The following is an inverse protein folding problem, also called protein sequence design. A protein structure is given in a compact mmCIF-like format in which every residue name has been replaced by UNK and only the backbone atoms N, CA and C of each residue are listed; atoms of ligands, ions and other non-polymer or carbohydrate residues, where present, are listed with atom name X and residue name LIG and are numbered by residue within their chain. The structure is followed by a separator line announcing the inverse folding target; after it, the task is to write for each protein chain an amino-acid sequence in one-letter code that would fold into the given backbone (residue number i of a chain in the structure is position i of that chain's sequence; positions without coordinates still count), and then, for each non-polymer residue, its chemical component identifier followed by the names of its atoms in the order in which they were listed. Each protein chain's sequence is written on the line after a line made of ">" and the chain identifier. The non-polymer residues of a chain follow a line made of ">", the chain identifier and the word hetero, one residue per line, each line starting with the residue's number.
data_IF_636263885951
#
_entry.id   IF_636263885951
#
_cell.length_a   1.000
_cell.length_b   1.000
_cell.length_c   1.000
_cell.angle_alpha   90.00
_cell.angle_beta   90.00
_cell.angle_gamma   90.00
#
_symmetry.space_group_name_H-M   'P 1'
#
loop_
_entity.id
_entity.type
_entity.pdbx_description
1 polymer ?
#
# COMPACT_ATOMS: atom_id res chain seq x y z
N UNK A 1 21.04 -55.74 -52.36
CA UNK A 1 20.70 -54.87 -51.74
C UNK A 1 20.16 -54.42 -50.31
N UNK A 2 21.48 -53.39 -49.71
CA UNK A 2 21.25 -53.11 -48.28
C UNK A 2 20.23 -51.80 -47.74
N UNK A 3 19.02 -51.50 -47.71
CA UNK A 3 18.39 -50.57 -47.34
C UNK A 3 18.27 -49.90 -46.46
N UNK A 4 19.36 -48.47 -46.10
CA UNK A 4 19.27 -47.74 -45.53
C UNK A 4 18.26 -46.97 -45.06
N UNK A 5 17.21 -47.24 -44.17
CA UNK A 5 16.53 -46.24 -43.02
C UNK A 5 17.29 -45.35 -42.61
N UNK A 6 17.06 -44.00 -42.93
CA UNK A 6 17.43 -42.46 -42.18
C UNK A 6 16.02 -42.13 -41.55
N UNK A 7 16.39 -42.27 -39.92
CA UNK A 7 15.67 -41.97 -38.87
C UNK A 7 15.88 -40.14 -38.60
N UNK A 8 15.06 -39.63 -39.28
CA UNK A 8 14.84 -38.32 -39.24
C UNK A 8 14.62 -37.68 -37.70
N UNK A 9 15.46 -37.29 -36.52
CA UNK A 9 15.31 -37.05 -35.63
C UNK A 9 14.54 -35.56 -35.48
N UNK A 10 13.46 -35.42 -35.35
CA UNK A 10 12.88 -34.16 -35.13
C UNK A 10 13.01 -34.00 -33.55
N UNK A 11 14.00 -32.30 -33.61
CA UNK A 11 14.45 -31.77 -31.91
C UNK A 11 13.51 -30.32 -32.02
N UNK A 12 12.44 -30.74 -31.42
CA UNK A 12 11.47 -29.96 -30.62
C UNK A 12 12.04 -29.26 -30.47
N UNK A 13 12.83 -27.85 -30.25
CA UNK A 13 12.84 -26.99 -29.33
C UNK A 13 11.94 -25.97 -28.69
N UNK A 14 11.13 -26.55 -27.71
CA UNK A 14 10.68 -26.01 -27.01
C UNK A 14 11.21 -24.50 -26.49
N UNK A 15 10.90 -23.24 -27.24
CA UNK A 15 11.04 -21.98 -26.03
C UNK A 15 10.82 -21.87 -24.88
N UNK A 16 10.46 -22.27 -23.87
CA UNK A 16 10.21 -21.51 -22.92
C UNK A 16 10.96 -20.31 -22.87
N UNK A 17 9.48 -19.82 -22.86
CA UNK A 17 9.14 -17.99 -23.03
C UNK A 17 9.56 -17.90 -20.98
N UNK A 18 10.88 -17.32 -20.61
CA UNK A 18 10.94 -17.01 -19.21
C UNK A 18 10.10 -15.83 -19.17
N UNK A 19 8.75 -15.97 -18.54
CA UNK A 19 8.42 -14.97 -17.33
C UNK A 19 8.65 -13.96 -16.54
N UNK A 20 9.95 -13.20 -17.05
CA UNK A 20 10.18 -12.19 -16.00
C UNK A 20 8.93 -11.74 -15.14
N UNK A 21 8.52 -11.96 -14.68
CA UNK A 21 7.49 -11.69 -13.36
C UNK A 21 8.26 -10.17 -12.95
N UNK A 22 8.12 -8.76 -13.06
CA UNK A 22 8.47 -8.34 -12.07
C UNK A 22 7.86 -8.31 -10.37
N UNK A 23 9.24 -8.18 -9.50
CA UNK A 23 8.43 -8.24 -7.98
C UNK A 23 7.54 -7.86 -7.32
N UNK A 24 6.97 -7.86 -6.37
CA UNK A 24 5.79 -7.39 -6.00
C UNK A 24 5.67 -5.87 -5.27
N UNK A 25 5.44 -5.18 -5.63
CA UNK A 25 4.52 -3.49 -4.71
C UNK A 25 3.96 -3.71 -3.84
N UNK A 26 4.08 -4.37 -2.85
CA UNK A 26 2.91 -3.78 -2.09
C UNK A 26 2.23 -3.43 -1.16
N UNK A 27 3.26 -1.84 -1.24
CA UNK A 27 3.15 -0.54 -0.74
C UNK A 27 3.70 0.08 -1.29
N UNK A 28 3.32 1.34 -1.13
CA UNK A 28 4.02 2.75 -1.36
C UNK A 28 5.54 2.72 -1.86
N UNK A 29 6.26 3.22 -2.38
CA UNK A 29 7.28 2.97 -2.62
C UNK A 29 8.28 1.56 -2.28
N UNK A 30 7.67 0.76 -2.74
CA UNK A 30 8.15 -0.68 -3.35
C UNK A 30 8.10 -1.65 -1.75
N UNK A 31 9.12 -2.87 -2.06
CA UNK A 31 8.48 -3.66 -0.89
C UNK A 31 9.40 -3.01 0.68
N UNK A 32 10.92 -2.45 0.43
CA UNK A 32 10.96 -1.82 1.59
C UNK A 32 10.42 -0.20 1.79
N UNK A 33 9.47 0.30 1.02
CA UNK A 33 8.95 1.47 1.40
C UNK A 33 10.00 2.49 1.29
N UNK A 34 11.44 2.61 -0.27
CA UNK A 34 12.40 3.64 0.32
C UNK A 34 12.53 3.60 -1.21
N UNK A 35 11.35 3.53 -1.98
CA UNK A 35 11.51 3.38 -4.12
C UNK A 35 12.98 2.67 -4.38
N UNK A 36 12.95 1.57 -3.53
CA UNK A 36 14.18 0.54 -4.39
C UNK A 36 13.61 -0.45 -4.84
N UNK A 37 13.92 -1.25 -6.11
CA UNK A 37 13.39 -2.26 -6.69
C UNK A 37 14.58 -3.30 -6.78
N UNK A 38 14.70 -4.08 -6.89
CA UNK A 38 15.55 -5.50 -7.21
C UNK A 38 15.77 -6.05 -8.42
N UNK A 39 14.63 -5.55 -9.14
CA UNK A 39 14.70 -5.72 -10.41
C UNK A 39 15.75 -5.40 -11.49
N UNK A 40 16.36 -6.39 -12.47
CA UNK A 40 17.71 -6.13 -13.38
C UNK A 40 17.15 -6.57 -14.45
N UNK A 41 18.06 -6.38 -15.47
CA UNK A 41 17.48 -6.41 -17.29
C UNK A 41 17.00 -5.45 -17.43
N UNK A 42 17.04 -4.14 -16.89
CA UNK A 42 15.80 -3.30 -17.16
C UNK A 42 16.61 -2.72 -18.60
N UNK A 43 15.52 -2.39 -19.28
CA UNK A 43 15.95 -1.38 -20.40
C UNK A 43 16.69 0.18 -20.38
N UNK A 44 17.93 0.31 -20.66
CA UNK A 44 18.36 1.65 -20.78
C UNK A 44 18.19 2.25 -21.30
N UNK A 45 17.09 2.03 -22.05
CA UNK A 45 16.65 3.47 -23.35
C UNK A 45 14.97 3.01 -23.38
N UNK A 46 13.81 3.54 -23.72
CA UNK A 46 12.62 3.69 -23.92
C UNK A 46 13.04 3.34 -25.50
N UNK A 47 12.03 2.52 -26.25
CA UNK A 47 11.98 2.25 -27.74
C UNK A 47 11.41 3.48 -28.07
N UNK A 48 10.96 4.04 -29.52
CA UNK A 48 10.68 4.64 -30.01
C UNK A 48 9.25 4.74 -29.78
N UNK A 49 8.34 5.50 -29.30
CA UNK A 49 7.08 5.71 -29.15
C UNK A 49 6.84 5.40 -27.38
N UNK A 50 8.04 4.95 -26.98
CA UNK A 50 7.62 4.67 -25.15
C UNK A 50 7.77 3.32 -25.18
N UNK A 51 7.22 2.86 -24.07
CA UNK A 51 6.91 1.27 -23.38
C UNK A 51 5.45 0.86 -24.12
N UNK A 52 5.39 0.08 -24.89
CA UNK A 52 4.20 -0.79 -25.07
C UNK A 52 2.83 -0.60 -23.96
N UNK A 53 1.70 -0.68 -24.27
CA UNK A 53 0.54 0.08 -23.26
C UNK A 53 0.34 -1.95 -23.25
N UNK A 54 0.04 -2.39 -21.99
CA UNK A 54 -0.39 -3.77 -22.14
C UNK A 54 -1.62 -3.69 -22.08
N UNK A 55 -2.26 -2.95 -21.60
CA UNK A 55 -3.52 -2.35 -20.64
C UNK A 55 -4.00 -1.26 -20.28
N UNK A 56 -5.62 -0.86 -19.92
CA UNK A 56 -5.77 0.06 -19.41
C UNK A 56 -7.12 0.19 -18.83
N UNK A 57 -7.36 0.59 -17.67
CA UNK A 57 -8.66 0.62 -16.74
C UNK A 57 -9.21 1.85 -16.77
N UNK A 58 -10.32 2.09 -17.36
CA UNK A 58 -11.57 3.73 -16.70
C UNK A 58 -12.12 3.35 -15.47
N UNK A 59 -13.12 4.48 -15.27
CA UNK A 59 -14.08 4.54 -14.14
C UNK A 59 -13.54 4.31 -12.76
N UNK A 60 -12.44 4.44 -12.73
CA UNK A 60 -11.82 4.29 -11.32
C UNK A 60 -12.15 5.27 -9.84
N UNK A 61 -12.44 6.58 -10.84
CA UNK A 61 -12.89 7.58 -10.27
C UNK A 61 -11.72 8.45 -9.67
N UNK A 62 -11.71 9.45 -8.48
CA UNK A 62 -11.14 10.32 -8.50
C UNK A 62 -9.82 9.74 -7.02
N UNK A 63 -8.50 10.57 -7.42
CA UNK A 63 -7.75 9.71 -6.39
C UNK A 63 -6.14 10.41 -6.68
N UNK A 64 -5.11 9.89 -5.67
CA UNK A 64 -3.97 10.12 -5.84
C UNK A 64 -2.70 9.47 -5.34
N UNK A 65 -3.46 8.12 -5.18
CA UNK A 65 -2.57 7.15 -4.81
C UNK A 65 -1.92 6.17 -5.72
N UNK A 66 -0.97 5.50 -5.16
CA UNK A 66 -0.03 4.20 -6.49
C UNK A 66 -1.04 3.11 -6.68
N UNK A 67 -0.84 2.30 -8.02
CA UNK A 67 -1.33 1.34 -7.57
C UNK A 67 -0.23 0.39 -6.70
N UNK A 68 -0.82 -0.85 -5.82
CA UNK A 68 -0.08 -1.79 -5.53
C UNK A 68 0.00 -3.23 -6.05
N UNK A 69 1.03 -3.72 -6.28
CA UNK A 69 0.83 -5.31 -6.89
C UNK A 69 1.23 -6.35 -6.17
N UNK A 70 0.76 -7.15 -5.45
CA UNK A 70 1.17 -8.19 -4.50
C UNK A 70 -0.02 -9.64 -4.95
N UNK A 71 0.73 -10.49 -5.42
CA UNK A 71 0.41 -12.52 -5.48
C UNK A 71 -0.36 -12.01 -6.58
N UNK A 72 -0.27 -11.29 -7.58
CA UNK A 72 0.01 -11.40 -9.58
C UNK A 72 -1.66 -10.88 -9.39
N UNK A 73 -1.78 -9.73 -8.30
CA UNK A 73 -2.89 -9.06 -8.27
C UNK A 73 -2.63 -7.31 -8.41
N UNK A 74 -3.28 -6.62 -9.03
CA UNK A 74 -3.00 -4.87 -9.20
C UNK A 74 -3.92 -4.41 -7.71
N UNK A 75 -3.29 -3.32 -6.95
CA UNK A 75 -4.74 -2.80 -6.23
C UNK A 75 -4.23 -1.58 -6.34
N UNK A 76 -5.72 -1.04 -6.65
CA UNK A 76 -5.94 1.20 -6.36
C UNK A 76 -7.04 1.13 -6.01
N UNK A 77 -6.70 2.78 -4.72
CA UNK A 77 -8.13 2.79 -4.94
C UNK A 77 -8.35 4.13 -5.46
N UNK A 78 -9.76 4.46 -5.57
CA UNK A 78 -10.75 5.61 -6.44
C UNK A 78 -11.88 6.08 -5.53
N UNK A 79 -12.63 6.77 -5.58
CA UNK A 79 -13.45 7.82 -5.08
C UNK A 79 -14.68 8.23 -6.15
N UNK A 80 -15.83 7.78 -6.12
CA UNK A 80 -17.02 8.10 -6.95
C UNK A 80 -17.26 9.60 -6.69
N UNK A 81 -18.27 9.81 -7.10
CA UNK A 81 -18.90 11.38 -7.27
C UNK A 81 -19.96 11.67 -6.25
N UNK A 82 -19.88 9.97 -5.54
CA UNK A 82 -21.15 10.60 -4.25
C UNK A 82 -19.57 10.32 -2.74
N UNK A 83 -18.55 11.20 -3.24
CA UNK A 83 -17.61 11.04 -2.51
C UNK A 83 -17.30 9.12 -1.26
N UNK A 84 -17.82 8.08 -2.18
CA UNK A 84 -17.28 6.88 -1.31
C UNK A 84 -15.97 6.49 -1.83
N UNK A 85 -15.09 6.10 -1.50
CA UNK A 85 -13.86 5.43 -1.67
C UNK A 85 -14.02 3.81 -2.03
N UNK A 86 -13.61 3.48 -2.99
CA UNK A 86 -13.39 1.91 -3.65
C UNK A 86 -11.97 1.29 -3.72
N UNK A 87 -11.94 0.54 -3.36
CA UNK A 87 -10.65 -0.18 -3.26
C UNK A 87 -11.15 -1.64 -4.94
N UNK A 88 -10.31 -1.23 -5.98
CA UNK A 88 -10.38 -2.23 -6.99
C UNK A 88 -9.17 -3.36 -6.94
N UNK A 89 -9.32 -4.69 -7.46
CA UNK A 89 -8.47 -5.57 -7.48
C UNK A 89 -8.43 -5.97 -9.07
N UNK A 90 -7.56 -6.04 -9.89
CA UNK A 90 -7.07 -6.64 -11.13
C UNK A 90 -6.31 -7.98 -11.29
N UNK A 91 -6.47 -8.22 -12.03
CA UNK A 91 -4.98 -9.00 -12.65
C UNK A 91 -4.29 -8.51 -13.06
N UNK A 92 -3.10 -9.69 -12.87
CA UNK A 92 -2.10 -8.61 -14.32
C UNK A 92 -2.12 -8.27 -15.19
N UNK A 93 -3.44 -9.25 -16.11
CA UNK A 93 -4.19 -9.00 -18.20
C UNK A 93 -4.92 -7.18 -17.52
N UNK A 94 -5.16 -7.20 -16.80
CA UNK A 94 -6.54 -5.80 -16.02
C UNK A 94 -7.55 -6.35 -16.10
N UNK A 95 -7.70 -7.72 -15.96
CA UNK A 95 -9.13 -8.33 -15.74
C UNK A 95 -9.74 -8.04 -14.58
N UNK A 96 -10.94 -7.89 -14.47
CA UNK A 96 -11.56 -7.30 -13.16
C UNK A 96 -11.51 -8.41 -11.88
N UNK A 97 -11.23 -8.11 -11.02
CA UNK A 97 -11.23 -9.20 -9.66
C UNK A 97 -12.60 -9.00 -8.65
N UNK A 98 -12.88 -7.93 -8.11
CA UNK A 98 -13.19 -7.23 -7.43
C UNK A 98 -13.55 -5.60 -7.09
N UNK A 99 -14.26 -5.38 -6.63
CA UNK A 99 -14.33 -4.35 -5.77
C UNK A 99 -15.28 -3.83 -4.80
N UNK A 100 -14.57 -2.73 -3.81
CA UNK A 100 -15.16 -2.91 -2.62
C UNK A 100 -15.03 -1.41 -1.99
N UNK A 101 -16.70 -0.60 -1.86
CA UNK A 101 -16.64 0.24 -0.86
C UNK A 101 -16.37 -0.17 0.70
N UNK A 102 -15.07 1.23 0.86
CA UNK A 102 -14.20 0.98 2.38
C UNK A 102 -14.86 2.41 3.17
N UNK A 103 -15.78 2.92 2.35
CA UNK A 103 -16.35 4.39 3.21
C UNK A 103 -15.92 5.44 2.64
N UNK A 104 -16.39 6.62 3.13
CA UNK A 104 -16.17 8.49 2.78
C UNK A 104 -15.15 8.35 2.29
N UNK A 105 -14.41 9.20 1.37
CA UNK A 105 -13.35 10.08 1.34
C UNK A 105 -13.47 11.42 0.95
N UNK A 106 -12.44 12.78 1.69
CA UNK A 106 -13.08 13.93 0.97
C UNK A 106 -13.19 14.25 -0.26
N UNK A 107 -14.33 14.87 0.02
CA UNK A 107 -15.07 15.15 -1.50
C UNK A 107 -14.84 16.75 -1.75
N UNK A 108 -15.91 17.45 -2.37
CA UNK A 108 -15.64 18.80 -3.48
C UNK A 108 -15.90 19.92 -2.12
N UNK A 109 -16.65 19.19 -0.78
CA UNK A 109 -16.71 20.43 -0.28
C UNK A 109 -15.35 20.66 0.91
N UNK A 110 -14.17 19.72 0.75
CA UNK A 110 -13.32 19.51 1.94
C UNK A 110 -12.18 20.78 1.03
N UNK A 111 -11.37 21.05 1.96
CA UNK A 111 -10.08 22.11 1.95
C UNK A 111 -9.77 21.52 0.94
N UNK A 112 -8.98 20.26 0.27
CA UNK A 112 -8.04 19.67 -0.67
C UNK A 112 -8.81 19.38 -1.79
N UNK A 113 -8.28 19.16 -3.28
CA UNK A 113 -8.91 18.08 -4.11
C UNK A 113 -9.39 16.79 -3.62
N UNK A 114 -10.60 16.70 -4.23
CA UNK A 114 -11.37 15.67 -3.80
C UNK A 114 -10.62 14.26 -4.09
N UNK A 115 -10.55 13.41 -3.57
CA UNK A 115 -9.87 11.47 -4.19
C UNK A 115 -9.74 11.11 -3.08
N UNK A 116 -8.98 9.90 -2.89
CA UNK A 116 -8.24 9.02 -2.36
C UNK A 116 -6.87 9.36 -2.22
N UNK A 117 -6.39 9.41 -0.97
CA UNK A 117 -4.78 9.73 -0.82
C UNK A 117 -3.93 8.37 -0.61
N UNK A 118 -4.18 7.76 0.73
CA UNK A 118 -3.65 6.64 1.21
C UNK A 118 -3.87 5.32 -0.21
N UNK A 119 -2.29 5.25 -0.65
CA UNK A 119 -2.09 3.65 -1.10
C UNK A 119 -2.20 2.77 -0.35
N UNK A 120 -3.08 1.57 -0.48
CA UNK A 120 -3.18 0.17 0.30
C UNK A 120 -1.79 -0.38 0.45
N UNK A 121 -2.18 -0.79 1.65
CA UNK A 121 -0.65 -1.68 1.69
C UNK A 121 -1.09 -3.14 2.02
N UNK A 122 -0.24 -4.25 1.24
CA UNK A 122 -0.79 -5.40 1.08
C UNK A 122 -0.05 -6.37 1.97
N UNK A 123 -0.39 -7.03 2.95
CA UNK A 123 0.45 -8.28 3.79
C UNK A 123 -0.10 -9.38 4.01
N UNK A 124 0.31 -10.35 3.43
CA UNK A 124 -0.14 -11.43 3.00
C UNK A 124 -1.47 -11.32 2.75
N UNK A 125 -2.75 -12.01 3.36
CA UNK A 125 -4.05 -12.44 3.04
C UNK A 125 -5.23 -10.58 3.51
N UNK A 126 -3.90 -9.80 4.11
CA UNK A 126 -4.71 -8.57 4.18
C UNK A 126 -4.20 -7.67 3.96
N UNK A 127 -5.50 -6.73 3.33
CA UNK A 127 -4.77 -4.91 2.88
C UNK A 127 -5.58 -3.97 4.24
N UNK A 128 -4.44 -3.02 4.18
CA UNK A 128 -4.52 -1.98 5.24
C UNK A 128 -5.18 -0.94 3.64
N UNK A 129 -6.32 0.27 4.38
CA UNK A 129 -6.01 1.67 3.59
C UNK A 129 -6.60 2.60 4.73
N UNK A 130 -6.08 3.49 4.69
CA UNK A 130 -6.03 5.11 5.49
C UNK A 130 -6.98 5.58 4.61
N UNK A 131 -7.93 5.93 5.20
CA UNK A 131 -9.24 6.77 4.37
C UNK A 131 -8.47 8.58 4.88
N UNK A 132 -9.06 9.77 4.02
CA UNK A 132 -8.77 10.88 4.40
C UNK A 132 -9.16 11.19 5.77
N UNK A 133 -9.95 10.40 6.33
CA UNK A 133 -10.93 10.78 7.29
C UNK A 133 -10.32 9.70 8.54
N UNK A 134 -9.16 9.54 8.38
CA UNK A 134 -8.12 8.72 9.61
C UNK A 134 -8.84 7.39 9.84
N UNK A 135 -9.50 7.24 9.15
CA UNK A 135 -10.23 5.61 9.60
C UNK A 135 -9.11 4.34 8.93
N UNK A 136 -8.99 3.56 9.89
CA UNK A 136 -8.18 2.18 9.17
C UNK A 136 -8.86 1.04 8.74
N UNK A 137 -9.13 1.01 7.25
CA UNK A 137 -9.80 -0.07 7.14
C UNK A 137 -9.15 -1.39 6.46
N UNK A 138 -9.57 -2.38 6.99
CA UNK A 138 -8.63 -3.80 6.96
C UNK A 138 -9.48 -4.61 5.81
N UNK A 139 -9.01 -5.05 4.94
CA UNK A 139 -10.02 -5.66 4.04
C UNK A 139 -9.16 -7.25 3.61
N UNK A 140 -10.03 -8.08 3.61
CA UNK A 140 -9.32 -9.35 2.73
C UNK A 140 -8.75 -9.49 1.21
N UNK A 141 -7.50 -10.00 1.56
CA UNK A 141 -7.44 -9.57 0.02
C UNK A 141 -8.28 -10.70 -1.25
N UNK A 142 -7.89 -11.95 -0.80
CA UNK A 142 -8.88 -12.77 -1.92
C UNK A 142 -10.21 -12.29 -2.86
N UNK A 143 -10.98 -11.57 -2.04
CA UNK A 143 -12.60 -11.84 -2.43
C UNK A 143 -12.77 -9.53 -1.65
N UNK A 144 -12.40 -9.18 -1.53
CA UNK A 144 -12.18 -7.36 -1.03
C UNK A 144 -13.19 -7.59 0.52
N UNK A 145 -13.52 -8.70 1.14
CA UNK A 145 -14.32 -8.08 2.12
C UNK A 145 -14.08 -7.18 3.13
N UNK A 146 -15.07 -6.39 3.66
CA UNK A 146 -14.08 -5.28 4.88
C UNK A 146 -14.07 -6.10 6.03
N UNK A 147 -12.80 -6.35 6.76
CA UNK A 147 -13.10 -6.98 8.26
C UNK A 147 -13.14 -6.51 8.88
N UNK A 148 -12.24 -5.06 8.94
CA UNK A 148 -12.86 -3.96 10.45
C UNK A 148 -12.64 -2.35 8.99
N UNK A 149 -13.44 -1.71 10.07
CA UNK A 149 -12.94 -0.66 10.13
C UNK A 149 -12.77 0.23 11.94
N UNK A 150 -11.82 1.21 11.96
CA UNK A 150 -11.06 1.31 12.97
C UNK A 150 -11.53 3.17 12.55
N UNK A 151 -11.88 4.01 13.50
CA UNK A 151 -11.61 5.34 13.57
C UNK A 151 -11.09 6.13 14.46
N UNK A 152 -9.33 5.85 14.41
CA UNK A 152 -8.21 6.31 14.52
C UNK A 152 -8.64 8.05 15.36
N UNK A 153 -9.46 8.64 14.87
CA UNK A 153 -9.79 9.97 15.56
C UNK A 153 -10.64 9.76 16.94
N UNK A 154 -11.65 8.97 17.13
CA UNK A 154 -12.05 8.78 18.06
C UNK A 154 -11.07 7.58 19.03
N UNK A 155 -10.91 7.05 18.30
CA UNK A 155 -10.33 6.07 19.41
C UNK A 155 -8.71 6.89 20.03
N UNK A 156 -7.80 7.72 19.61
CA UNK A 156 -6.82 8.32 19.98
C UNK A 156 -7.02 9.82 20.66
N UNK A 157 -8.07 10.06 20.30
CA UNK A 157 -8.42 11.52 20.37
C UNK A 157 -8.06 12.88 19.44
N UNK A 158 -7.41 12.66 18.73
CA UNK A 158 -6.94 12.95 17.34
C UNK A 158 -7.63 13.95 16.23
N UNK A 159 -7.19 14.97 15.89
CA UNK A 159 -8.67 16.32 15.30
C UNK A 159 -8.25 15.24 13.56
N UNK A 160 -8.90 15.93 13.00
CA UNK A 160 -9.00 15.79 11.79
C UNK A 160 -7.84 16.48 10.79
N UNK A 161 -6.92 16.22 10.03
CA UNK A 161 -6.16 16.47 9.48
C UNK A 161 -6.63 17.37 8.01
N UNK A 162 -6.10 18.35 8.18
CA UNK A 162 -6.65 19.46 7.24
C UNK A 162 -7.23 19.53 6.13
N UNK A 163 -5.81 18.41 5.26
CA UNK A 163 -5.89 17.91 3.97
C UNK A 163 -6.36 16.54 3.97
N UNK A 164 -7.19 15.82 5.08
CA UNK A 164 -7.18 14.53 4.84
C UNK A 164 -5.91 14.15 4.96
N UNK A 165 -5.91 12.27 6.15
CA UNK A 165 -5.34 11.86 5.39
C UNK A 165 -4.41 11.29 4.76
N UNK A 166 -3.36 11.03 4.18
CA UNK A 166 -2.65 10.44 2.81
C UNK A 166 -1.53 9.14 3.40
N UNK A 167 -1.31 8.98 4.43
CA UNK A 167 -0.34 8.11 4.86
C UNK A 167 -0.86 6.25 4.26
N UNK A 168 0.32 6.22 4.09
CA UNK A 168 0.39 4.49 3.77
C UNK A 168 0.94 3.89 4.85
N UNK A 169 -0.37 3.08 5.49
CA UNK A 169 0.14 2.86 6.75
C UNK A 169 1.95 1.38 6.94
N UNK A 170 2.06 1.55 8.08
CA UNK A 170 3.67 0.86 7.89
C UNK A 170 3.16 -0.72 8.61
N UNK A 171 2.89 -1.98 7.74
CA UNK A 171 3.12 -3.30 8.58
C UNK A 171 4.59 -3.64 9.09
N UNK A 172 4.57 -4.64 10.65
CA UNK A 172 6.08 -4.94 10.71
C UNK A 172 5.62 -6.40 12.14
N UNK A 173 5.63 -7.45 10.63
CA UNK A 173 5.15 -8.75 11.62
C UNK A 173 3.89 -8.70 12.15
N UNK A 174 3.22 -8.64 13.00
CA UNK A 174 1.82 -8.68 13.73
C UNK A 174 0.91 -7.08 13.87
N UNK A 175 1.88 -6.37 13.86
CA UNK A 175 1.81 -5.09 13.48
C UNK A 175 1.58 -3.78 12.70
N UNK A 176 0.20 -3.18 12.65
CA UNK A 176 -0.11 -2.15 11.84
C UNK A 176 0.21 -0.61 12.20
N UNK A 177 1.31 -0.05 11.85
CA UNK A 177 1.49 1.24 12.63
C UNK A 177 1.38 2.37 11.70
N UNK A 178 0.51 3.53 12.37
CA UNK A 178 -0.24 4.83 11.88
C UNK A 178 -0.06 5.85 12.79
N UNK A 179 0.11 7.04 12.36
CA UNK A 179 0.09 8.26 12.91
C UNK A 179 -1.57 8.81 13.17
N UNK A 180 -2.03 8.31 14.13
CA UNK A 180 -3.51 9.53 14.42
C UNK A 180 -2.83 11.02 14.40
N UNK A 181 -1.85 11.22 15.15
CA UNK A 181 -1.78 13.08 15.56
C UNK A 181 -2.28 13.27 16.62
N UNK A 182 -2.97 12.74 17.38
CA UNK A 182 -4.15 12.96 18.66
C UNK A 182 -2.95 12.98 19.88
N UNK A 183 -3.56 13.92 20.69
CA UNK A 183 -3.08 13.41 22.27
C UNK A 183 -2.43 12.42 22.53
N UNK A 184 -3.44 11.97 22.84
CA UNK A 184 -3.32 10.57 23.49
C UNK A 184 -2.16 9.71 22.44
N UNK A 185 -2.23 9.40 21.58
CA UNK A 185 -0.88 8.94 19.89
C UNK A 185 -0.91 9.67 18.72
N UNK A 186 0.55 10.28 18.92
CA UNK A 186 0.83 10.74 18.10
C UNK A 186 0.98 9.45 16.80
N UNK A 187 1.91 8.29 17.29
CA UNK A 187 1.55 7.12 16.67
C UNK A 187 1.37 6.24 17.32
N UNK A 188 0.69 5.12 16.76
CA UNK A 188 0.34 3.77 17.40
C UNK A 188 0.27 2.67 16.30
N UNK A 189 0.48 1.37 17.34
CA UNK A 189 0.62 0.41 16.68
C UNK A 189 -0.78 -0.80 17.02
N UNK A 190 -1.18 -1.42 16.14
CA UNK A 190 -2.34 -1.84 16.36
C UNK A 190 -2.30 -3.52 16.11
N UNK A 191 -2.81 -4.23 16.44
CA UNK A 191 -2.47 -5.76 16.02
C UNK A 191 -2.90 -6.16 14.84
N UNK A 192 -2.21 -6.53 13.87
CA UNK A 192 -2.91 -6.41 12.39
C UNK A 192 -3.96 -7.45 11.92
N UNK A 193 -4.76 -8.61 12.87
CA UNK A 193 -5.61 -9.54 12.79
C UNK A 193 -6.68 -9.06 13.41
N UNK A 194 -6.98 -8.63 14.85
CA UNK A 194 -7.78 -8.06 15.94
C UNK A 194 -8.41 -6.42 15.52
N UNK A 195 -7.31 -5.34 14.89
CA UNK A 195 -7.14 -4.00 15.29
C UNK A 195 -6.95 -3.54 16.80
N UNK A 196 -6.85 -4.08 17.46
CA UNK A 196 -6.24 -3.86 18.97
C UNK A 196 -4.98 -3.20 19.38
N UNK A 197 -5.33 -2.11 19.98
CA UNK A 197 -4.06 -1.49 20.43
C UNK A 197 -2.93 -2.21 20.87
N UNK A 198 -1.75 -2.12 20.46
CA UNK A 198 -0.44 -2.73 20.92
C UNK A 198 0.43 -1.80 21.94
N UNK A 199 0.42 -0.79 21.41
CA UNK A 199 0.75 0.22 21.87
C UNK A 199 0.90 1.52 20.98
N UNK A 200 0.77 2.71 21.42
CA UNK A 200 0.42 4.44 21.44
C UNK A 200 2.07 4.94 22.05
N UNK A 201 2.28 5.61 21.64
CA UNK A 201 3.76 7.01 21.70
C UNK A 201 2.54 8.07 22.34
N UNK A 202 2.78 8.57 23.82
CA UNK A 202 2.36 9.44 24.21
C UNK A 202 3.51 10.81 24.51
N UNK A 203 2.97 11.57 24.80
CA UNK A 203 3.67 13.30 24.88
C UNK A 203 4.14 13.89 24.20
N UNK A 204 3.93 13.67 22.68
CA UNK A 204 3.98 14.38 21.48
C UNK A 204 3.07 15.65 20.99
N UNK A 205 2.23 15.11 21.46
CA UNK A 205 0.86 16.02 21.04
C UNK A 205 0.68 16.70 19.55
N UNK A 206 1.30 15.75 18.42
CA UNK A 206 1.76 16.79 17.27
C UNK A 206 0.57 15.71 16.36
N UNK A 207 -0.14 16.53 15.09
CA UNK A 207 -1.02 16.12 13.99
C UNK A 207 0.49 15.36 13.14
N UNK A 208 -0.23 14.69 12.36
CA UNK A 208 0.21 13.79 11.54
C UNK A 208 0.91 15.07 10.43
N UNK A 209 1.68 14.35 9.90
CA UNK A 209 2.21 14.86 8.59
C UNK A 209 2.46 14.54 7.52
N UNK A 210 1.25 14.22 6.80
CA UNK A 210 1.00 13.38 5.42
C UNK A 210 2.23 12.62 5.09
N UNK A 211 2.49 12.05 6.07
CA UNK A 211 3.96 10.87 5.88
C UNK A 211 3.56 9.71 5.86
N UNK A 212 4.44 8.74 5.08
CA UNK A 212 4.17 7.76 5.37
C UNK A 212 5.58 6.92 6.72
N UNK A 213 5.08 6.50 7.91
CA UNK A 213 6.35 5.84 8.79
C UNK A 213 7.46 4.82 7.85
N UNK A 214 8.08 5.03 8.11
CA UNK A 214 9.49 3.64 7.68
C UNK A 214 10.12 3.53 8.71
N UNK A 215 10.50 1.93 8.41
CA UNK A 215 10.91 0.83 9.51
C UNK A 215 12.52 0.99 8.54
N UNK A 216 13.72 1.71 9.75
CA UNK A 216 14.80 0.94 9.13
C UNK A 216 15.52 0.46 10.22
N UNK A 217 17.12 0.11 9.79
CA UNK A 217 18.12 -0.55 10.74
C UNK A 217 19.11 0.38 10.45
N UNK A 218 19.54 0.17 12.09
CA UNK A 218 20.80 1.39 11.72
C UNK A 218 21.91 -0.02 13.23
N UNK A 219 22.66 -0.71 12.69
CA UNK A 219 23.01 -1.89 13.00
C UNK A 219 22.34 -3.21 13.47
N UNK A 220 21.81 -3.08 15.01
CA UNK A 220 21.21 -4.04 15.65
C UNK A 220 19.90 -3.65 15.52
N UNK A 221 20.02 -1.91 15.94
CA UNK A 221 18.80 -1.61 16.45
C UNK A 221 17.81 -1.12 15.41
N UNK A 222 16.39 -1.68 15.37
CA UNK A 222 15.17 -0.87 14.66
C UNK A 222 14.49 0.26 15.25
N UNK A 223 13.59 1.12 14.04
CA UNK A 223 13.66 2.54 14.43
C UNK A 223 12.42 2.52 13.31
N UNK A 224 11.31 3.19 13.78
CA UNK A 224 10.33 3.56 12.81
C UNK A 224 10.40 4.93 13.15
N UNK A 225 10.91 5.54 11.40
CA UNK A 225 10.66 7.23 11.57
C UNK A 225 9.48 7.74 10.73
N UNK A 226 8.85 8.87 11.18
CA UNK A 226 8.01 9.51 10.18
C UNK A 226 8.14 11.16 10.74
N UNK A 227 7.72 11.72 10.09
CA UNK A 227 7.30 12.73 10.21
C UNK A 227 6.27 13.32 10.95
N UNK A 228 6.10 13.77 11.52
CA UNK A 228 4.87 14.58 12.42
C UNK A 228 4.61 16.22 11.98
N UNK A 229 3.45 16.79 11.81
CA UNK A 229 3.70 18.41 11.37
C UNK A 229 4.83 19.51 11.59
N UNK A 230 5.82 19.21 12.99
CA UNK A 230 6.56 20.01 13.16
C UNK A 230 7.72 19.39 13.66
N UNK A 231 7.61 17.83 13.56
CA UNK A 231 8.70 17.10 13.95
C UNK A 231 9.74 15.87 13.27
N UNK A 232 10.35 15.61 12.66
CA UNK A 232 10.57 14.19 12.53
C UNK A 232 11.12 13.72 14.00
N UNK A 233 10.73 12.28 13.84
CA UNK A 233 10.56 11.61 15.18
C UNK A 233 11.25 10.08 14.84
N UNK A 234 12.46 9.26 15.57
CA UNK A 234 12.17 7.61 16.11
C UNK A 234 11.50 7.33 16.99
N UNK A 235 10.89 6.28 16.66
CA UNK A 235 9.83 6.04 17.85
C UNK A 235 10.59 4.39 17.62
N UNK A 236 10.88 3.65 18.72
CA UNK A 236 10.75 2.33 19.01
C UNK A 236 9.99 1.12 18.12
N UNK A 237 10.20 0.36 17.59
CA UNK A 237 8.79 -0.32 16.81
C UNK A 237 8.07 -1.30 17.79
N UNK A 238 8.96 -1.79 18.93
CA UNK A 238 8.66 -3.04 19.82
C UNK A 238 7.44 -1.99 20.85
N UNK A 239 7.93 -1.36 21.09
CA UNK A 239 7.11 -0.72 22.72
C UNK A 239 6.85 0.65 22.56
N UNK A 240 6.47 1.36 20.91
CA UNK A 240 6.19 2.59 20.59
C UNK A 240 6.97 3.74 21.74
N UNK A 241 8.27 3.75 21.90
CA UNK A 241 8.63 4.20 22.90
C UNK A 241 9.12 5.71 21.92
N UNK A 242 9.28 7.18 22.44
CA UNK A 242 9.88 7.86 21.66
C UNK A 242 11.44 7.61 21.93
N UNK A 243 12.53 7.92 20.50
CA UNK A 243 13.47 7.58 20.85
C UNK A 243 14.67 8.92 20.85
N UNK A 244 14.07 9.87 19.95
CA UNK A 244 14.53 11.33 19.37
C UNK A 244 13.31 12.01 18.83
#
# INVERSE_FOLDING_TARGET
>A
MKRIVLFSMFVVIIASAVRVHGGDCPRFRGPAGDGRFSETGLLKEWPDGGPKLAWSVKGLGKGFCSPTVAGGTVYVTGMDDQDQGYLFAFGLDGSPKWKTNYGPEMGKNGPAKPGTRGTATIDGDLIFIMSSFGRLVMVEAAKGEVLKSIDLLERFGAEQAKFGFAECVLVDGGKVICTPGGPDASLAALDKNTGETIWQTRGLSQPSGYCSARLIRRGSQRLVLTMLEKALVAIDPDTGKLLW
#
